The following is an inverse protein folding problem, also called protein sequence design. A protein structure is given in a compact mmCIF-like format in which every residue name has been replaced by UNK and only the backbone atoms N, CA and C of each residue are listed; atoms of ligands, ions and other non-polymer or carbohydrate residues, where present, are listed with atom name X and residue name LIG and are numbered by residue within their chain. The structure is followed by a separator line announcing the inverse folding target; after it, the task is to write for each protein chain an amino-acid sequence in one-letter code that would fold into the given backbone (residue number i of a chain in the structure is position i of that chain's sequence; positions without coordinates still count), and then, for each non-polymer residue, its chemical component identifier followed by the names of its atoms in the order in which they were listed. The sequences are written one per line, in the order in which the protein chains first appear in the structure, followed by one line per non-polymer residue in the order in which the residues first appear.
data_IF_330105728270
#
_entry.id   IF_330105728270
#
_cell.length_a   1.000
_cell.length_b   1.000
_cell.length_c   1.000
_cell.angle_alpha   90.00
_cell.angle_beta   90.00
_cell.angle_gamma   90.00
#
_symmetry.space_group_name_H-M   'P 1'
#
loop_
_entity.id
_entity.type
_entity.pdbx_description
1 polymer ?
#
# COMPACT_ATOMS: atom_id res chain seq x y z
N UNK A 1 -3.13 -0.27 8.09
CA UNK A 1 -3.28 0.24 6.92
C UNK A 1 -3.83 1.79 7.14
N UNK A 2 -3.71 2.86 6.90
CA UNK A 2 -4.65 4.12 6.88
C UNK A 2 -5.50 3.91 5.93
N UNK A 3 -5.18 3.88 4.62
CA UNK A 3 -6.45 3.64 3.56
C UNK A 3 -6.19 2.40 3.20
N UNK A 4 -6.83 1.39 3.16
CA UNK A 4 -7.69 -0.37 2.81
C UNK A 4 -8.10 -0.58 1.69
N UNK A 5 -7.91 -0.78 0.45
CA UNK A 5 -9.36 -0.80 -0.39
C UNK A 5 -8.95 -2.09 -1.26
N UNK A 6 -10.31 -3.10 -1.24
CA UNK A 6 -10.44 -4.50 -1.75
C UNK A 6 -10.94 -4.19 -3.38
N UNK A 7 -11.26 -2.65 -3.87
CA UNK A 7 -12.40 -2.31 -4.76
C UNK A 7 -11.20 -2.83 -6.20
N UNK A 8 -11.75 -3.63 -6.87
CA UNK A 8 -11.20 -3.49 -8.43
C UNK A 8 -11.68 -2.38 -9.04
N UNK A 9 -10.64 -2.09 -9.62
CA UNK A 9 -10.90 -0.72 -10.65
C UNK A 9 -10.89 0.36 -9.46
N UNK A 10 -10.25 0.42 -9.14
CA UNK A 10 -9.70 1.34 -7.95
C UNK A 10 -8.99 2.70 -8.54
N UNK A 11 -8.91 3.64 -8.18
CA UNK A 11 -8.25 5.00 -8.93
C UNK A 11 -8.24 5.75 -7.70
N UNK A 12 -6.53 6.20 -7.82
CA UNK A 12 -6.20 7.68 -6.94
C UNK A 12 -5.67 8.36 -7.84
N UNK A 13 -5.88 9.45 -7.63
CA UNK A 13 -5.25 10.80 -8.15
C UNK A 13 -5.06 11.81 -7.43
N UNK A 14 -3.57 12.85 -8.21
CA UNK A 14 -3.40 13.91 -7.12
C UNK A 14 -3.93 13.89 -5.62
N UNK A 15 -3.48 13.58 -4.68
CA UNK A 15 -3.48 13.49 -3.36
C UNK A 15 -2.41 12.38 -2.56
N UNK A 16 -1.93 13.14 -1.16
CA UNK A 16 -1.33 12.47 -0.48
C UNK A 16 -1.89 11.52 0.77
N UNK A 17 -1.11 10.67 0.86
CA UNK A 17 -1.46 8.79 1.50
C UNK A 17 -0.33 8.82 2.48
N UNK A 18 -0.51 9.18 4.33
CA UNK A 18 0.58 8.89 5.13
C UNK A 18 0.12 8.32 5.92
N UNK A 19 1.28 7.41 6.75
CA UNK A 19 1.01 6.82 7.63
C UNK A 19 1.90 7.59 8.71
N UNK A 20 1.57 8.40 9.71
CA UNK A 20 2.37 9.28 10.38
C UNK A 20 2.93 8.66 11.65
N UNK A 21 3.16 7.22 11.55
CA UNK A 21 4.24 6.90 12.82
C UNK A 21 5.14 7.32 12.76
N UNK A 22 5.93 7.10 11.59
CA UNK A 22 7.62 8.31 11.71
C UNK A 22 8.44 7.86 12.44
N UNK A 23 9.10 8.65 13.06
CA UNK A 23 9.91 8.56 14.06
C UNK A 23 9.91 8.69 15.50
N UNK A 24 8.75 8.61 15.61
CA UNK A 24 8.28 8.56 16.77
C UNK A 24 8.22 6.98 17.45
N UNK A 25 9.25 5.90 17.05
CA UNK A 25 9.02 4.53 17.35
C UNK A 25 10.90 4.48 17.17
N UNK A 26 11.45 3.54 17.66
CA UNK A 26 12.36 2.98 17.70
C UNK A 26 12.89 2.73 16.26
N UNK A 27 14.21 2.05 15.78
CA UNK A 27 14.61 1.60 14.65
C UNK A 27 14.28 0.32 14.58
N UNK A 28 13.33 -0.40 15.50
CA UNK A 28 13.20 -2.04 15.38
C UNK A 28 11.88 -2.34 14.41
N UNK A 29 11.07 -3.39 14.52
CA UNK A 29 9.96 -3.71 14.10
C UNK A 29 8.98 -2.98 13.94
N UNK A 30 8.29 -1.70 13.08
CA UNK A 30 6.95 -1.06 13.28
C UNK A 30 6.73 -0.90 11.57
N UNK A 31 5.59 -2.15 12.04
CA UNK A 31 5.30 -1.79 10.50
C UNK A 31 4.06 -1.11 10.48
N UNK A 32 4.01 0.00 9.55
CA UNK A 32 2.98 1.23 9.05
C UNK A 32 2.46 1.28 8.31
N UNK A 33 2.18 0.74 7.60
CA UNK A 33 1.16 0.37 6.10
C UNK A 33 0.27 2.11 6.06
N UNK A 34 0.53 3.12 5.04
CA UNK A 34 0.07 3.77 4.56
C UNK A 34 -0.91 3.64 3.80
N UNK A 35 -0.67 3.33 2.33
CA UNK A 35 -1.64 2.52 1.59
C UNK A 35 -1.63 0.89 1.47
N UNK A 36 -2.84 0.08 1.56
CA UNK A 36 -2.93 -0.89 0.72
C UNK A 36 -3.98 -1.19 0.16
N UNK A 37 -3.56 -1.99 -1.15
CA UNK A 37 -4.59 -2.73 -1.86
C UNK A 37 -4.87 -3.84 -2.10
N UNK A 38 -5.76 -4.32 -2.38
CA UNK A 38 -6.14 -5.93 -2.75
C UNK A 38 -6.68 -6.21 -4.12
N UNK A 39 -7.16 -5.01 -4.43
CA UNK A 39 -7.73 -5.01 -6.31
C UNK A 39 -7.63 -5.36 -7.15
N UNK A 40 -7.97 -5.76 -8.31
CA UNK A 40 -7.10 -5.96 -9.58
C UNK A 40 -7.71 -4.43 -10.49
N UNK A 41 -6.94 -4.11 -11.26
CA UNK A 41 -6.66 -2.83 -12.36
C UNK A 41 -6.98 -2.11 -11.51
N UNK A 42 -6.20 -1.63 -10.25
CA UNK A 42 -5.76 -0.36 -9.89
C UNK A 42 -5.08 0.58 -10.29
N UNK A 43 -5.15 1.73 -10.81
CA UNK A 43 -4.92 2.93 -10.73
C UNK A 43 -4.04 3.74 -9.90
N UNK A 44 -3.06 4.34 -9.52
CA UNK A 44 -2.77 5.31 -8.81
C UNK A 44 -1.38 6.06 -9.70
N UNK A 45 -2.17 7.35 -9.48
CA UNK A 45 -1.82 8.22 -10.47
C UNK A 45 -1.03 9.62 -10.11
N UNK A 46 -0.28 10.47 -10.16
CA UNK A 46 0.25 11.53 -9.12
C UNK A 46 -0.31 11.17 -7.94
N UNK A 47 0.23 10.35 -6.81
CA UNK A 47 -0.22 10.39 -5.51
C UNK A 47 1.18 10.23 -4.44
N UNK A 48 1.38 10.94 -3.41
CA UNK A 48 2.22 10.93 -2.13
C UNK A 48 2.15 9.90 -2.03
N UNK A 49 2.59 8.61 -1.59
CA UNK A 49 2.47 7.49 0.06
C UNK A 49 3.43 7.49 0.48
N UNK A 50 3.57 8.17 1.60
CA UNK A 50 4.73 8.26 2.46
C UNK A 50 4.70 7.33 4.04
N UNK A 51 5.76 7.15 4.48
CA UNK A 51 5.51 5.92 5.79
C UNK A 51 7.09 5.75 6.38
N UNK A 52 7.12 5.04 6.51
CA UNK A 52 8.54 4.29 7.22
C UNK A 52 8.79 2.65 6.50
N UNK A 53 7.99 1.43 7.68
CA UNK A 53 7.92 0.42 7.13
C UNK A 53 7.01 -0.32 6.35
N UNK A 54 7.11 -0.87 5.64
CA UNK A 54 6.04 -1.43 5.06
C UNK A 54 4.52 -0.23 4.02
N UNK A 55 5.45 1.20 4.27
CA UNK A 55 4.92 1.89 3.35
C UNK A 55 3.50 1.58 2.50
N UNK A 56 3.78 1.01 1.50
CA UNK A 56 2.50 0.60 0.40
C UNK A 56 3.14 -0.77 0.50
N UNK A 57 1.92 -1.22 0.55
CA UNK A 57 0.97 -2.71 0.30
C UNK A 57 0.31 -2.83 -1.13
N UNK A 58 0.56 -4.55 -1.38
CA UNK A 58 -0.64 -5.06 -2.18
C UNK A 58 -0.78 -6.19 -2.06
N UNK A 59 -1.94 -7.11 -1.76
CA UNK A 59 -2.18 -8.29 -1.40
C UNK A 59 -3.02 -8.85 -2.49
N UNK A 60 -3.55 -10.18 -2.21
CA UNK A 60 -3.99 -10.90 -2.81
C UNK A 60 -5.21 -11.82 -1.94
N UNK A 61 -5.66 -10.64 -1.19
CA UNK A 61 -6.65 -11.46 -0.12
C UNK A 61 -7.96 -11.28 -0.45
N UNK A 62 -8.95 -12.05 0.21
CA UNK A 62 -9.93 -12.59 0.44
C UNK A 62 -10.48 -11.23 0.63
N UNK A 63 -12.08 -11.41 1.18
CA UNK A 63 -13.00 -10.80 1.95
C UNK A 63 -12.58 -11.10 3.52
N UNK A 64 -11.78 -12.29 3.83
CA UNK A 64 -11.78 -12.46 5.60
C UNK A 64 -10.18 -12.03 5.64
N UNK A 65 -9.35 -11.45 4.95
CA UNK A 65 -8.32 -10.74 4.68
C UNK A 65 -7.12 -11.83 5.10
N UNK A 66 -7.18 -12.88 3.86
CA UNK A 66 -5.93 -13.78 4.03
C UNK A 66 -5.50 -13.90 2.89
N UNK A 67 -4.42 -13.84 2.94
CA UNK A 67 -3.42 -14.36 1.87
C UNK A 67 -3.99 -15.24 0.84
N UNK A 68 -4.16 -15.41 0.04
CA UNK A 68 -4.80 -16.44 -1.50
C UNK A 68 -3.25 -16.89 -2.17
N UNK A 69 -3.52 -18.26 -2.14
CA UNK A 69 -2.18 -19.02 -3.13
C UNK A 69 -3.01 -18.75 -4.43
N UNK A 70 -3.70 -18.53 -4.85
CA UNK A 70 -4.34 -18.07 -5.88
C UNK A 70 -4.57 -16.63 -6.48
N UNK A 71 -5.20 -16.26 -7.71
CA UNK A 71 -5.49 -14.65 -8.13
C UNK A 71 -3.47 -13.81 -7.81
N UNK A 72 -4.04 -12.93 -8.73
CA UNK A 72 -2.37 -12.12 -9.45
C UNK A 72 -3.79 -10.53 -9.86
N UNK A 73 -3.52 -9.86 -8.49
CA UNK A 73 -4.12 -8.70 -8.42
C UNK A 73 -3.27 -7.64 -9.40
N UNK A 74 -3.42 -6.71 -10.50
CA UNK A 74 -3.03 -5.78 -11.07
C UNK A 74 -2.98 -4.38 -10.29
N UNK A 75 -1.82 -3.94 -10.30
CA UNK A 75 -1.61 -2.59 -9.61
C UNK A 75 -0.99 -1.75 -10.95
N UNK A 76 -1.20 -0.22 -11.17
CA UNK A 76 -0.48 0.68 -12.30
C UNK A 76 -0.09 1.66 -11.05
N UNK A 77 1.12 1.91 -10.81
CA UNK A 77 1.36 3.10 -10.35
C UNK A 77 2.07 3.84 -11.22
N UNK A 78 1.87 5.17 -11.25
CA UNK A 78 2.48 5.97 -12.49
C UNK A 78 2.41 7.62 -12.10
N UNK A 79 3.58 8.33 -12.22
CA UNK A 79 3.76 9.69 -11.54
C UNK A 79 3.91 10.31 -10.28
N UNK A 80 3.96 9.18 -9.29
CA UNK A 80 3.75 9.32 -7.87
C UNK A 80 5.36 8.84 -6.79
N UNK A 81 5.11 9.42 -6.15
CA UNK A 81 6.06 9.50 -4.94
C UNK A 81 6.11 8.56 -3.96
N UNK A 82 6.97 7.55 -3.04
CA UNK A 82 6.59 7.03 -2.51
C UNK A 82 7.84 6.63 -1.50
N UNK A 83 7.81 7.27 -0.44
CA UNK A 83 8.55 7.22 0.83
C UNK A 83 8.98 6.84 2.05
N UNK A 84 9.78 6.33 2.57
CA UNK A 84 10.00 4.98 4.10
C UNK A 84 11.08 4.48 3.65
N UNK A 85 11.54 3.73 4.66
CA UNK A 85 12.85 2.68 4.59
C UNK A 85 12.03 1.00 4.59
N UNK A 86 12.51 0.31 5.72
CA UNK A 86 12.01 -1.10 5.33
C UNK A 86 11.05 -1.58 5.00
N UNK A 87 11.40 -2.34 3.81
CA UNK A 87 9.94 -3.05 3.08
C UNK A 87 8.97 -2.03 2.36
N UNK A 88 9.49 -0.71 2.13
CA UNK A 88 8.96 -0.12 1.59
C UNK A 88 8.09 -0.27 0.72
N UNK A 89 7.64 -1.14 -0.59
CA UNK A 89 6.72 -1.87 -1.10
C UNK A 89 6.59 -3.24 -0.95
N UNK A 90 5.71 -3.74 -0.52
CA UNK A 90 5.57 -5.42 -0.25
C UNK A 90 4.33 -5.71 -0.79
N UNK A 91 4.38 -7.13 -0.52
CA UNK A 91 3.22 -8.25 -0.55
C UNK A 91 3.24 -8.74 -1.82
N UNK A 92 2.33 -9.04 -2.09
CA UNK A 92 1.51 -9.97 -3.13
C UNK A 92 1.01 -9.08 -4.05
N UNK A 93 0.87 -9.22 -5.60
CA UNK A 93 -0.20 -8.83 -6.92
C UNK A 93 0.75 -8.19 -7.79
#
# INVERSE_FOLDING_TARGET
AIVWSQNNGLQLQNLTIANSLGDGVDAGKHQAVALRTDGDKVQINNVNILGRQNTFLVTNSDVQNRLMTTGQPRTLVTNSYIEGDVDLVAGRG
#
